data_IF_183920802564
#
_entry.id   IF_183920802564
#
_cell.length_a   1.000
_cell.length_b   1.000
_cell.length_c   1.000
_cell.angle_alpha   90.00
_cell.angle_beta   90.00
_cell.angle_gamma   90.00
#
_symmetry.space_group_name_H-M   'P 1'
#
loop_
_entity.id
_entity.type
_entity.pdbx_description
1 polymer ?
#
# COMPACT_ATOMS: atom_id res chain seq x y z
N UNK A 1 7.15 11.91 11.11
CA UNK A 1 6.16 12.04 12.22
C UNK A 1 7.13 12.50 13.31
N UNK A 2 6.95 13.68 13.89
CA UNK A 2 7.92 14.04 15.00
C UNK A 2 7.72 13.68 16.09
N UNK A 3 8.09 12.83 16.95
CA UNK A 3 8.08 12.50 18.23
C UNK A 3 7.72 13.57 19.58
N UNK A 4 7.52 14.87 18.98
CA UNK A 4 6.81 15.80 19.64
C UNK A 4 5.93 16.33 19.08
N UNK A 5 5.77 15.56 18.25
CA UNK A 5 3.87 15.86 17.99
C UNK A 5 3.23 14.87 18.18
N UNK A 6 3.39 13.70 18.65
CA UNK A 6 2.67 12.63 18.97
C UNK A 6 1.98 12.73 20.45
N UNK A 7 0.65 12.40 20.53
CA UNK A 7 -0.11 12.21 22.21
C UNK A 7 1.02 11.14 22.76
N UNK A 8 0.43 11.19 24.49
CA UNK A 8 1.62 10.56 25.33
C UNK A 8 0.72 9.09 25.39
N UNK A 9 -0.44 8.81 24.89
CA UNK A 9 -1.05 7.67 24.63
C UNK A 9 -0.32 6.96 22.81
N UNK A 10 -0.27 7.69 22.17
CA UNK A 10 0.39 7.04 20.57
C UNK A 10 2.43 7.14 21.39
N UNK A 11 2.86 7.98 21.82
CA UNK A 11 4.36 7.34 22.42
C UNK A 11 4.17 6.13 22.98
N UNK A 12 3.62 6.08 23.89
CA UNK A 12 3.33 4.55 24.80
C UNK A 12 2.88 3.24 23.84
N UNK A 13 2.03 3.67 22.70
CA UNK A 13 1.75 2.19 22.30
C UNK A 13 2.62 1.94 20.73
N UNK A 14 2.95 3.51 20.47
CA UNK A 14 4.70 2.73 19.72
C UNK A 14 5.83 2.03 20.29
N UNK A 15 5.99 2.41 21.74
CA UNK A 15 7.24 2.11 22.52
C UNK A 15 7.03 0.40 22.05
N UNK A 16 5.38 0.67 23.14
CA UNK A 16 5.34 -1.26 22.90
C UNK A 16 5.29 -1.80 21.97
N UNK A 17 5.54 -1.38 20.65
CA UNK A 17 6.26 -1.88 19.19
C UNK A 17 7.31 -1.89 19.11
N UNK A 18 8.09 -0.86 19.78
CA UNK A 18 9.58 -1.03 19.42
C UNK A 18 9.90 -1.83 20.17
N UNK A 19 9.28 -2.09 21.41
CA UNK A 19 10.01 -3.08 22.29
C UNK A 19 9.45 -4.52 21.81
N UNK A 20 8.73 -4.76 21.26
CA UNK A 20 8.13 -6.27 20.77
C UNK A 20 9.44 -6.75 19.71
N UNK A 21 9.86 -5.65 18.74
CA UNK A 21 10.24 -5.48 17.55
C UNK A 21 11.64 -5.48 18.09
N UNK A 22 12.40 -5.30 19.62
CA UNK A 22 13.73 -5.22 19.70
C UNK A 22 14.38 -4.02 19.52
N UNK A 23 13.81 -2.66 18.86
CA UNK A 23 14.68 -1.34 19.24
C UNK A 23 14.18 -0.33 20.00
N UNK A 24 14.52 0.83 19.56
CA UNK A 24 14.55 1.81 20.27
C UNK A 24 13.58 2.11 19.42
N UNK A 25 12.45 2.81 20.17
CA UNK A 25 11.54 4.16 19.85
C UNK A 25 11.91 4.99 18.76
N UNK A 26 13.13 5.62 18.61
CA UNK A 26 13.09 6.71 17.63
C UNK A 26 13.79 5.57 16.72
N UNK A 27 14.15 4.62 16.48
CA UNK A 27 14.92 3.54 15.30
C UNK A 27 13.20 3.00 15.00
N UNK A 28 12.61 2.51 15.78
CA UNK A 28 10.83 1.86 15.59
C UNK A 28 10.48 3.45 14.46
N UNK A 29 10.70 4.80 14.67
CA UNK A 29 9.59 5.36 13.88
C UNK A 29 10.45 6.00 12.84
N UNK A 30 11.37 5.74 12.78
CA UNK A 30 12.55 6.21 11.76
C UNK A 30 12.47 5.08 10.78
N UNK A 31 11.87 3.92 10.91
CA UNK A 31 12.07 2.84 10.08
C UNK A 31 10.50 2.46 9.68
N UNK A 32 9.37 3.22 9.98
CA UNK A 32 8.30 3.41 9.46
C UNK A 32 7.87 4.52 8.69
N UNK A 33 8.53 5.41 9.08
CA UNK A 33 8.77 6.60 8.28
C UNK A 33 8.99 5.97 6.44
N UNK A 34 10.09 5.57 6.29
CA UNK A 34 11.01 4.67 5.42
C UNK A 34 10.17 4.03 4.28
N UNK A 35 8.99 3.08 5.39
CA UNK A 35 8.10 2.20 4.96
C UNK A 35 6.71 2.69 4.14
N UNK A 36 6.71 3.97 5.21
CA UNK A 36 5.16 4.20 4.71
C UNK A 36 5.85 5.43 3.50
N UNK A 37 7.16 5.66 2.94
CA UNK A 37 7.14 6.41 2.00
C UNK A 37 7.70 5.52 0.63
N UNK A 38 7.95 4.14 0.91
CA UNK A 38 8.03 3.17 0.05
C UNK A 38 6.56 2.52 -0.58
N UNK A 39 5.44 2.31 0.68
CA UNK A 39 3.80 2.00 0.50
C UNK A 39 3.40 3.42 -0.10
N UNK A 40 3.33 4.38 -0.04
CA UNK A 40 3.04 4.97 -0.78
C UNK A 40 3.52 5.58 -2.52
N UNK A 41 4.58 5.06 -2.68
CA UNK A 41 5.42 4.93 -4.05
C UNK A 41 4.34 3.83 -4.82
N UNK A 42 4.41 2.44 -4.13
CA UNK A 42 3.74 1.59 -4.54
C UNK A 42 1.47 1.67 -4.71
N UNK A 43 1.37 2.40 -3.99
CA UNK A 43 -0.13 2.46 -3.98
C UNK A 43 -0.23 3.48 -5.38
N UNK A 44 0.92 4.71 -5.41
CA UNK A 44 0.57 5.47 -6.43
C UNK A 44 0.98 5.06 -7.68
N UNK A 45 1.93 3.46 -7.82
CA UNK A 45 2.07 2.73 -8.84
C UNK A 45 0.36 1.42 -9.10
N UNK A 46 0.13 1.56 -8.04
CA UNK A 46 -1.43 0.37 -7.98
C UNK A 46 -2.38 1.35 -8.83
N UNK A 47 -2.34 2.41 -8.44
CA UNK A 47 -3.28 3.33 -8.75
C UNK A 47 -3.40 3.46 -10.58
N UNK A 48 -2.31 3.44 -11.16
CA UNK A 48 -2.24 3.78 -12.63
C UNK A 48 -3.27 2.90 -13.25
N UNK A 49 -4.03 3.20 -13.95
CA UNK A 49 -5.01 2.99 -14.93
C UNK A 49 -4.19 2.07 -15.59
N UNK A 50 -4.59 0.59 -15.53
CA UNK A 50 -4.04 -0.67 -16.29
C UNK A 50 -4.56 -0.55 -17.91
N UNK A 51 -4.00 -0.13 -18.94
CA UNK A 51 -4.27 -0.21 -20.11
C UNK A 51 -5.35 -0.94 -20.28
N UNK A 52 -6.87 -0.69 -21.05
CA UNK A 52 -7.91 -1.71 -21.26
C UNK A 52 -6.94 -2.71 -22.29
N UNK A 53 -7.20 -4.08 -21.71
CA UNK A 53 -6.20 -5.22 -22.19
C UNK A 53 -7.22 -5.64 -23.54
N UNK A 54 -7.07 -5.62 -24.61
CA UNK A 54 -7.66 -6.01 -26.00
C UNK A 54 -8.09 -7.20 -26.00
N UNK A 55 -9.74 -7.25 -26.16
CA UNK A 55 -10.41 -8.53 -26.32
C UNK A 55 -9.79 -9.96 -26.53
N UNK A 56 -9.76 -10.88 -25.49
CA UNK A 56 -9.16 -12.20 -25.89
C UNK A 56 -9.64 -12.66 -27.13
N UNK A 57 -9.08 -14.05 -27.07
CA UNK A 57 -9.65 -15.31 -28.08
C UNK A 57 -11.40 -15.31 -27.25
N UNK A 58 -11.35 -15.74 -26.37
CA UNK A 58 -12.84 -16.05 -25.64
C UNK A 58 -13.90 -15.18 -25.34
N UNK A 59 -13.56 -13.89 -25.97
CA UNK A 59 -13.92 -12.58 -25.70
C UNK A 59 -14.63 -12.30 -27.36
N UNK A 60 -13.74 -12.62 -28.22
CA UNK A 60 -14.26 -12.59 -29.43
C UNK A 60 -15.02 -14.05 -29.74
N UNK A 61 -14.82 -14.74 -29.60
CA UNK A 61 -15.69 -16.22 -29.77
C UNK A 61 -16.87 -15.65 -29.14
N UNK A 62 -17.36 -15.00 -28.18
CA UNK A 62 -18.43 -14.97 -27.17
C UNK A 62 -19.42 -13.99 -28.25
N UNK A 63 -18.17 -13.13 -28.20
CA UNK A 63 -18.93 -11.71 -29.12
C UNK A 63 -19.57 -12.30 -30.93
N UNK A 64 -18.53 -12.94 -31.20
CA UNK A 64 -19.02 -14.33 -32.84
C UNK A 64 -20.52 -14.76 -32.80
N UNK A 65 -20.96 -15.12 -31.18
CA UNK A 65 -22.00 -16.19 -30.75
C UNK A 65 -23.21 -15.20 -30.31
N UNK A 66 -23.21 -14.26 -29.99
CA UNK A 66 -24.12 -13.13 -29.80
C UNK A 66 -24.50 -12.32 -31.06
N UNK A 67 -23.55 -11.89 -32.14
CA UNK A 67 -24.26 -11.78 -33.14
C UNK A 67 -25.75 -11.99 -33.90
N UNK A 68 -26.71 -12.14 -33.56
CA UNK A 68 -27.51 -12.31 -34.88
C UNK A 68 -27.43 -12.10 -36.23
N UNK A 69 -27.84 -12.52 -37.02
CA UNK A 69 -27.72 -12.14 -39.04
C UNK A 69 -28.60 -11.42 -38.99
#
# INVERSE_FOLDING_TARGET
MDQRKMTEAQRAYEAKRAAKAGMSLEKWLSNKEKDAALERADLAKARQPVPAKKPGLLARLLEKAQKPL
#
